data_IF_056137020932
#
_entry.id   IF_056137020932
#
_cell.length_a   1.000
_cell.length_b   1.000
_cell.length_c   1.000
_cell.angle_alpha   90.00
_cell.angle_beta   90.00
_cell.angle_gamma   90.00
#
_symmetry.space_group_name_H-M   'P 1'
#
loop_
_entity.id
_entity.type
_entity.pdbx_description
1 polymer ?
#
# COMPACT_ATOMS: atom_id res chain seq x y z
N UNK A 1 8.72 9.24 14.26
CA UNK A 1 8.00 9.57 13.20
C UNK A 1 7.21 9.50 13.33
N UNK A 2 5.56 9.84 13.37
CA UNK A 2 4.48 9.24 12.91
C UNK A 2 3.89 9.18 11.41
N UNK A 3 5.04 8.03 10.56
CA UNK A 3 3.81 7.88 9.63
C UNK A 3 2.73 7.33 9.64
N UNK A 4 1.86 8.21 9.20
CA UNK A 4 0.50 7.77 8.88
C UNK A 4 0.34 6.75 8.10
N UNK A 5 0.06 5.49 9.48
CA UNK A 5 -0.24 4.22 9.10
C UNK A 5 -1.93 4.28 9.28
N UNK A 6 -2.43 4.06 7.64
CA UNK A 6 -3.87 3.55 7.35
C UNK A 6 -4.45 2.35 7.48
N UNK A 7 -5.44 1.88 8.09
CA UNK A 7 -6.07 0.53 7.91
C UNK A 7 -7.40 0.83 6.87
N UNK A 8 -7.35 -0.64 5.82
CA UNK A 8 -8.63 -0.84 5.23
C UNK A 8 -8.87 -2.00 5.18
N UNK A 9 -10.14 -2.61 4.86
CA UNK A 9 -10.99 -3.79 4.46
C UNK A 9 -10.92 -3.89 3.45
N UNK A 10 -10.26 -5.48 3.05
CA UNK A 10 -10.62 -5.65 1.74
C UNK A 10 -10.78 -6.65 1.25
N UNK A 11 -12.24 -6.91 0.85
CA UNK A 11 -13.23 -8.18 -0.01
C UNK A 11 -12.20 -8.65 -0.97
N UNK A 12 -11.77 -10.05 -0.58
CA UNK A 12 -10.95 -10.55 -1.91
C UNK A 12 -12.33 -11.03 -2.64
N UNK A 13 -11.70 -11.90 -3.95
CA UNK A 13 -12.75 -12.64 -4.63
C UNK A 13 -13.04 -13.95 -4.32
N UNK A 14 -12.55 -14.22 -3.19
CA UNK A 14 -13.31 -15.30 -2.65
C UNK A 14 -14.05 -15.24 -0.99
N UNK A 15 -14.82 -13.83 -1.26
CA UNK A 15 -15.76 -13.24 -0.54
C UNK A 15 -15.15 -12.98 1.44
N UNK A 16 -13.68 -13.45 1.34
CA UNK A 16 -13.11 -13.77 2.72
C UNK A 16 -12.73 -11.57 2.38
N UNK A 17 -12.44 -11.31 4.01
CA UNK A 17 -11.84 -10.07 4.16
C UNK A 17 -10.90 -9.75 4.28
N UNK A 18 -10.03 -9.25 4.54
CA UNK A 18 -8.69 -8.90 5.07
C UNK A 18 -8.54 -7.59 5.46
N UNK A 19 -8.07 -7.50 6.63
CA UNK A 19 -7.32 -6.38 7.15
C UNK A 19 -6.06 -5.78 6.48
N UNK A 20 -5.77 -5.06 6.35
CA UNK A 20 -4.60 -4.44 5.28
C UNK A 20 -4.01 -3.04 6.22
N UNK A 21 -3.17 -3.15 6.61
CA UNK A 21 -2.50 -1.81 7.24
C UNK A 21 -1.38 -1.65 5.81
N UNK A 22 -1.55 -0.42 5.71
CA UNK A 22 -0.66 0.46 5.29
C UNK A 22 0.10 1.91 5.08
N UNK A 23 1.25 1.82 5.06
CA UNK A 23 1.91 3.62 5.14
C UNK A 23 3.00 3.96 4.27
N UNK A 24 2.90 5.41 3.85
CA UNK A 24 4.23 5.66 3.19
C UNK A 24 5.01 6.06 3.84
N UNK A 25 6.28 5.64 3.40
CA UNK A 25 7.45 6.42 4.05
C UNK A 25 8.73 6.46 2.71
N UNK A 26 9.80 7.76 2.79
CA UNK A 26 10.23 8.23 2.25
C UNK A 26 11.89 7.63 2.27
N UNK A 27 11.66 6.53 3.63
CA UNK A 27 13.42 6.43 3.92
C UNK A 27 14.23 5.97 3.43
N UNK A 28 13.71 5.01 2.22
CA UNK A 28 14.26 4.40 1.48
C UNK A 28 14.85 5.00 -0.31
N UNK A 29 14.14 5.74 -0.29
CA UNK A 29 14.75 6.36 -1.53
C UNK A 29 15.90 7.51 -1.83
N UNK A 30 16.30 7.54 -2.81
CA UNK A 30 17.34 8.56 -3.28
C UNK A 30 16.70 9.97 -3.25
N UNK A 31 17.82 10.83 -3.04
CA UNK A 31 17.68 12.43 -2.69
C UNK A 31 16.56 12.93 -3.42
N UNK A 32 17.08 12.71 -5.09
CA UNK A 32 16.03 12.95 -6.38
C UNK A 32 15.16 12.22 -6.70
N UNK A 33 14.99 11.02 -6.02
CA UNK A 33 13.20 10.20 -6.05
C UNK A 33 12.66 10.51 -5.04
N UNK A 34 13.17 10.65 -3.88
CA UNK A 34 12.27 11.66 -2.87
C UNK A 34 11.97 12.60 -2.92
N UNK A 35 11.55 13.54 -4.09
CA UNK A 35 10.89 14.58 -4.23
C UNK A 35 9.39 14.18 -5.38
N UNK A 36 9.75 13.13 -5.61
CA UNK A 36 8.26 13.08 -6.72
C UNK A 36 7.79 11.69 -6.37
N UNK A 37 8.41 10.49 -5.87
CA UNK A 37 8.18 9.42 -5.17
C UNK A 37 8.33 9.11 -4.13
N UNK A 38 7.24 8.03 -3.16
CA UNK A 38 7.65 7.47 -2.07
C UNK A 38 7.32 5.80 -2.01
N UNK A 39 7.84 5.52 -0.97
CA UNK A 39 7.58 4.11 -1.10
C UNK A 39 6.21 3.10 0.06
N UNK A 40 5.41 2.57 -0.67
CA UNK A 40 3.90 2.15 0.20
C UNK A 40 4.39 0.90 0.46
N UNK A 41 4.41 0.81 1.71
CA UNK A 41 4.13 -0.27 2.38
C UNK A 41 2.85 -0.83 2.76
N UNK A 42 2.47 -2.45 2.16
CA UNK A 42 1.28 -2.77 2.29
C UNK A 42 1.31 -4.11 3.45
N UNK A 43 1.26 -3.78 4.41
CA UNK A 43 0.86 -5.12 5.70
C UNK A 43 -0.51 -5.92 5.13
N UNK A 44 -0.33 -7.00 5.36
CA UNK A 44 -1.22 -8.08 5.57
C UNK A 44 -1.23 -8.86 7.01
N UNK A 45 -1.85 -9.68 7.21
CA UNK A 45 -1.69 -10.52 8.38
C UNK A 45 -0.46 -12.04 8.49
N UNK A 46 0.06 -11.70 7.14
CA UNK A 46 1.35 -12.72 7.04
C UNK A 46 1.76 -12.40 5.78
N UNK A 47 2.00 -11.30 5.36
CA UNK A 47 2.66 -10.59 4.16
C UNK A 47 2.59 -9.09 4.28
N UNK A 48 4.41 -8.49 3.88
CA UNK A 48 4.59 -8.02 3.30
C UNK A 48 4.81 -7.21 1.99
N UNK A 49 4.01 -6.04 1.16
CA UNK A 49 4.08 -5.93 -0.15
C UNK A 49 4.75 -4.52 0.54
N UNK A 50 5.57 -4.43 -0.61
CA UNK A 50 5.95 -2.74 -1.13
C UNK A 50 5.93 -2.80 -2.29
N UNK A 51 5.33 -1.33 -2.57
CA UNK A 51 5.50 -0.30 -4.09
C UNK A 51 6.08 0.87 -3.81
N UNK A 52 6.33 1.25 -4.95
CA UNK A 52 7.10 2.47 -5.32
C UNK A 52 5.58 2.92 -5.90
N UNK A 53 5.40 4.39 -5.09
CA UNK A 53 4.00 5.17 -5.72
C UNK A 53 4.70 6.67 -5.45
N UNK A 54 3.91 7.52 -6.62
CA UNK A 54 4.22 8.94 -6.89
C UNK A 54 3.94 9.75 -5.28
N UNK A 55 4.38 10.76 -4.68
CA UNK A 55 4.10 11.48 -3.32
C UNK A 55 2.53 12.09 -3.35
N UNK A 56 1.92 12.22 -5.14
CA UNK A 56 0.71 13.18 -5.09
C UNK A 56 0.03 11.75 -4.88
N UNK A 57 -0.25 10.45 -5.14
CA UNK A 57 -1.05 9.45 -4.75
C UNK A 57 -1.00 9.36 -3.25
N UNK A 58 0.39 9.55 -2.50
CA UNK A 58 0.17 9.45 -0.97
C UNK A 58 -1.10 10.58 -0.45
N UNK A 59 -0.62 11.53 -1.53
CA UNK A 59 -1.69 12.97 -0.74
C UNK A 59 -3.34 12.59 -0.99
N UNK A 60 -3.59 11.41 -1.50
CA UNK A 60 -5.02 11.19 -1.86
C UNK A 60 -5.48 10.17 -1.40
N UNK A 61 -5.78 9.89 -0.35
CA UNK A 61 -6.11 8.80 0.53
C UNK A 61 -7.04 7.26 -0.28
N UNK A 62 -8.00 8.16 -1.12
CA UNK A 62 -8.83 7.32 -2.40
C UNK A 62 -8.66 6.52 -3.34
N UNK A 63 -7.02 7.30 -3.74
CA UNK A 63 -6.53 6.81 -4.60
C UNK A 63 -5.38 5.63 -4.11
N UNK A 64 -4.61 6.09 -3.08
CA UNK A 64 -3.92 5.37 -2.52
C UNK A 64 -4.94 3.61 -1.79
N UNK A 65 -6.05 3.93 -1.55
CA UNK A 65 -6.82 2.92 -1.07
C UNK A 65 -6.87 2.11 -2.16
N UNK A 66 -7.40 2.81 -3.06
CA UNK A 66 -7.68 1.45 -4.76
C UNK A 66 -6.35 1.41 -4.98
N UNK A 67 -5.69 1.81 -5.31
CA UNK A 67 -3.91 0.96 -5.20
C UNK A 67 -4.16 -0.29 -4.38
N UNK A 68 -4.08 0.19 -3.27
CA UNK A 68 -3.58 -1.19 -1.99
C UNK A 68 -4.64 -2.37 -2.58
N UNK A 69 -5.90 -1.71 -2.83
CA UNK A 69 -6.94 -3.23 -3.02
C UNK A 69 -6.68 -3.66 -4.38
N UNK A 70 -6.42 -2.78 -5.19
CA UNK A 70 -6.23 -3.40 -6.36
C UNK A 70 -4.54 -4.47 -6.19
N UNK A 71 -3.56 -3.99 -5.68
CA UNK A 71 -2.42 -4.78 -5.09
C UNK A 71 -2.86 -6.21 -4.56
N UNK A 72 -3.22 -5.74 -3.32
CA UNK A 72 -3.75 -7.23 -2.43
C UNK A 72 -4.33 -8.04 -3.21
N UNK A 73 -5.56 -7.74 -4.12
CA UNK A 73 -6.49 -8.28 -5.02
C UNK A 73 -5.48 -9.19 -5.69
N UNK A 74 -4.41 -8.20 -6.24
CA UNK A 74 -3.65 -9.30 -7.46
C UNK A 74 -2.79 -9.87 -6.94
N UNK A 75 -1.73 -9.76 -5.76
CA UNK A 75 -1.20 -10.48 -5.13
C UNK A 75 -1.87 -11.81 -4.41
N UNK A 76 -2.92 -11.90 -4.00
CA UNK A 76 -3.88 -13.05 -3.42
C UNK A 76 -4.70 -13.78 -4.74
N UNK A 77 -4.67 -13.40 -5.91
CA UNK A 77 -5.42 -13.84 -6.98
C UNK A 77 -4.44 -14.51 -7.58
N UNK A 78 -2.97 -14.14 -7.15
CA UNK A 78 -1.89 -14.57 -7.91
C UNK A 78 -1.00 -15.63 -7.11
N UNK A 79 -1.58 -16.36 -6.07
CA UNK A 79 -1.18 -16.86 -4.95
C UNK A 79 -2.13 -17.97 -4.38
N UNK A 80 -1.92 -18.84 -5.90
CA UNK A 80 -2.16 -20.35 -5.52
C UNK A 80 -1.42 -20.92 -6.12
#
# INVERSE_FOLDING_TARGET
>A
MPSLSYTTLVTLPDNSTVEVQYYCIDKKLDKEERKTKTELFIQLHDCICTIKIDKSACKNPDALESIVQHKVINTRGHLC
#
